data_IF_407780670769
#
_entry.id   IF_407780670769
#
_cell.length_a   1.000
_cell.length_b   1.000
_cell.length_c   1.000
_cell.angle_alpha   90.00
_cell.angle_beta   90.00
_cell.angle_gamma   90.00
#
_symmetry.space_group_name_H-M   'P 1'
#
loop_
_entity.id
_entity.type
_entity.pdbx_description
1 polymer ?
#
# COMPACT_ATOMS: atom_id res chain seq x y z
N UNK A 1 0.62 0.71 -4.79
CA UNK A 1 2.21 1.48 -4.43
C UNK A 1 1.41 1.11 -2.36
N UNK A 2 3.03 1.09 -2.08
CA UNK A 2 2.45 1.46 -0.74
C UNK A 2 4.32 1.76 0.18
N UNK A 3 3.99 1.48 1.44
CA UNK A 3 5.23 1.05 2.39
C UNK A 3 6.47 0.52 2.44
N UNK A 4 7.71 1.33 1.63
CA UNK A 4 9.01 0.81 1.58
C UNK A 4 9.23 0.06 2.81
N UNK A 5 9.79 -1.15 2.64
CA UNK A 5 10.33 -1.82 1.45
C UNK A 5 9.70 -3.28 0.87
N UNK A 6 8.59 -3.31 1.64
CA UNK A 6 8.01 -4.82 0.96
C UNK A 6 7.11 -4.23 -0.06
N UNK A 7 6.52 -3.00 -0.27
CA UNK A 7 5.46 -2.84 -1.50
C UNK A 7 6.31 -2.76 -2.67
N UNK A 8 7.76 -2.69 -2.87
CA UNK A 8 8.67 -1.91 -3.78
C UNK A 8 8.49 -3.34 -4.58
N UNK A 9 8.83 -4.07 -4.63
CA UNK A 9 8.43 -5.12 -5.40
C UNK A 9 7.29 -6.22 -5.93
N UNK A 10 6.49 -5.71 -4.66
CA UNK A 10 5.07 -5.93 -5.46
C UNK A 10 4.27 -4.81 -6.44
N UNK A 11 4.84 -3.84 -5.88
CA UNK A 11 4.17 -2.24 -7.05
C UNK A 11 5.13 -2.77 -8.41
N UNK A 12 6.50 -2.67 -8.74
CA UNK A 12 6.86 -3.12 -10.05
C UNK A 12 6.36 -4.77 -10.69
N UNK A 13 5.74 -5.64 -9.88
CA UNK A 13 5.12 -6.44 -10.47
C UNK A 13 3.66 -6.26 -10.90
N UNK A 14 3.05 -5.49 -10.23
CA UNK A 14 1.55 -5.13 -10.39
C UNK A 14 1.55 -4.03 -11.84
N UNK A 15 2.54 -3.45 -12.14
CA UNK A 15 2.22 -2.55 -13.15
C UNK A 15 3.21 -3.28 -14.38
N UNK A 16 4.13 -4.29 -13.94
CA UNK A 16 4.57 -5.12 -15.19
C UNK A 16 3.03 -6.35 -15.81
N UNK A 17 2.67 -6.30 -14.93
CA UNK A 17 1.16 -7.44 -14.78
C UNK A 17 -0.03 -6.66 -15.57
N UNK A 18 0.06 -5.22 -15.29
CA UNK A 18 -1.20 -5.20 -15.77
C UNK A 18 -1.49 -5.11 -17.54
N UNK A 19 -2.66 -5.25 -17.63
CA UNK A 19 -3.11 -4.89 -18.90
C UNK A 19 -2.52 -4.17 -19.57
N UNK A 20 -1.96 -4.20 -21.06
CA UNK A 20 -1.91 -3.39 -22.10
C UNK A 20 -3.25 -2.34 -22.16
N UNK A 21 -2.82 -1.10 -21.97
CA UNK A 21 -3.21 0.19 -22.60
C UNK A 21 -4.11 0.71 -20.57
N UNK A 22 -3.75 -0.33 -20.02
CA UNK A 22 -4.44 0.28 -18.05
C UNK A 22 -3.86 1.58 -17.68
N UNK A 23 -4.34 2.29 -17.09
CA UNK A 23 -3.88 3.88 -16.64
C UNK A 23 -3.46 3.00 -15.30
N UNK A 24 -2.59 2.05 -14.65
CA UNK A 24 -2.41 1.68 -13.40
C UNK A 24 -1.02 2.32 -13.09
N UNK A 25 -0.68 3.61 -12.38
CA UNK A 25 0.89 4.22 -12.17
C UNK A 25 0.99 3.51 -10.51
N UNK A 26 2.46 3.89 -10.57
CA UNK A 26 2.83 2.98 -9.18
C UNK A 26 3.43 4.07 -8.32
N UNK A 27 3.91 3.89 -7.07
CA UNK A 27 3.87 4.76 -5.94
C UNK A 27 4.83 4.01 -5.00
N UNK A 28 5.72 4.77 -4.14
CA UNK A 28 6.39 4.05 -3.04
C UNK A 28 6.51 5.05 -2.11
N UNK A 29 5.68 4.85 -0.53
CA UNK A 29 5.68 5.55 0.44
C UNK A 29 7.04 5.65 0.93
N UNK A 30 7.92 6.13 1.86
CA UNK A 30 9.11 5.92 2.26
C UNK A 30 8.55 5.97 3.69
N UNK A 31 9.92 5.27 4.91
CA UNK A 31 9.64 5.41 6.13
C UNK A 31 9.92 6.62 6.69
N UNK A 32 10.55 7.03 6.16
CA UNK A 32 11.21 8.50 6.21
C UNK A 32 11.14 9.22 5.17
N UNK A 33 10.68 10.49 5.42
CA UNK A 33 10.83 11.68 4.29
C UNK A 33 12.16 11.87 4.17
N UNK A 34 12.57 12.32 2.99
CA UNK A 34 13.98 12.70 3.07
C UNK A 34 13.69 14.28 2.91
N UNK A 35 14.49 14.92 3.38
CA UNK A 35 14.19 16.20 3.35
C UNK A 35 14.49 16.72 1.93
N UNK A 36 15.07 16.62 1.17
CA UNK A 36 15.66 16.51 -0.62
C UNK A 36 15.15 16.14 -1.52
N UNK A 37 14.05 15.06 -1.63
CA UNK A 37 14.03 14.28 -2.92
C UNK A 37 12.56 14.12 -3.12
N UNK A 38 11.82 14.37 -2.97
CA UNK A 38 10.65 14.46 -3.45
C UNK A 38 10.00 15.11 -4.16
N UNK A 39 10.51 16.36 -4.65
CA UNK A 39 9.89 18.00 -5.16
C UNK A 39 10.03 17.03 -6.82
N UNK A 40 10.42 16.35 -7.45
CA UNK A 40 10.62 16.41 -8.65
C UNK A 40 9.50 16.08 -9.58
N UNK A 41 8.83 15.41 -8.82
CA UNK A 41 7.65 14.67 -9.17
C UNK A 41 6.28 15.05 -8.74
N UNK A 42 6.22 16.48 -8.39
CA UNK A 42 5.16 17.02 -7.86
C UNK A 42 4.69 16.43 -6.20
N UNK A 43 5.22 15.27 -5.55
CA UNK A 43 4.42 14.63 -4.36
C UNK A 43 4.97 15.24 -3.35
N UNK A 44 4.83 15.34 -2.53
CA UNK A 44 4.86 15.72 -0.61
C UNK A 44 6.28 14.81 -0.82
N UNK A 45 7.73 15.25 0.43
CA UNK A 45 8.16 14.34 0.69
C UNK A 45 8.19 12.76 1.19
N UNK A 46 8.74 12.22 0.84
CA UNK A 46 8.77 10.62 1.08
C UNK A 46 7.61 9.74 0.13
N UNK A 47 7.12 10.59 -0.64
CA UNK A 47 6.61 9.51 -1.81
C UNK A 47 6.75 9.94 -2.89
N UNK A 48 7.60 8.56 -3.42
CA UNK A 48 8.35 8.83 -4.52
C UNK A 48 7.80 7.56 -6.18
N UNK A 49 7.86 8.45 -7.32
CA UNK A 49 7.05 7.39 -8.41
C UNK A 49 6.02 8.39 -9.21
N UNK A 50 5.04 7.64 -9.90
CA UNK A 50 3.70 8.77 -10.27
C UNK A 50 3.67 9.60 -9.06
N UNK A 51 3.39 10.80 -9.63
CA UNK A 51 2.17 11.93 -8.89
C UNK A 51 1.16 12.23 -8.74
N UNK A 52 0.95 11.70 -7.34
CA UNK A 52 -0.38 11.51 -6.83
C UNK A 52 -1.21 12.85 -6.97
N UNK A 53 -2.72 12.91 -6.81
CA UNK A 53 -3.13 13.57 -7.21
C UNK A 53 -4.73 13.85 -6.14
N UNK A 54 -5.11 14.76 -5.73
CA UNK A 54 -6.86 14.92 -4.95
C UNK A 54 -6.99 14.09 -5.54
N UNK A 55 -7.95 13.13 -5.14
CA UNK A 55 -8.99 12.49 -5.99
C UNK A 55 -8.31 10.95 -6.73
N UNK A 56 -7.38 11.07 -6.57
CA UNK A 56 -6.72 9.66 -7.21
C UNK A 56 -7.28 8.13 -6.34
N UNK A 57 -7.41 7.30 -6.77
CA UNK A 57 -7.91 5.80 -6.05
C UNK A 57 -6.36 5.04 -6.06
N UNK A 58 -6.12 4.49 -4.97
CA UNK A 58 -5.12 3.90 -4.59
C UNK A 58 -5.17 2.72 -3.54
N UNK A 59 -4.83 2.05 -4.32
CA UNK A 59 -4.47 0.49 -3.55
C UNK A 59 -2.98 0.69 -2.80
N UNK A 60 -3.15 -0.25 -1.49
CA UNK A 60 -1.81 -0.48 -0.93
C UNK A 60 -1.65 -1.39 -0.82
N UNK A 61 -0.01 -1.98 -1.18
CA UNK A 61 0.38 -3.38 -1.57
C UNK A 61 1.22 -3.86 -0.29
N UNK A 62 1.28 -4.53 0.52
CA UNK A 62 1.87 -5.23 1.69
C UNK A 62 2.21 -6.41 1.32
N UNK A 63 3.47 -6.83 1.91
CA UNK A 63 3.84 -8.29 1.74
C UNK A 63 3.68 -9.04 3.01
N UNK A 64 3.32 -8.52 4.48
CA UNK A 64 2.92 -9.52 5.13
C UNK A 64 2.25 -8.40 6.70
N UNK A 65 1.08 -8.81 6.63
CA UNK A 65 0.44 -7.37 8.10
C UNK A 65 -0.03 -8.22 9.05
N UNK A 66 0.45 -7.13 10.12
CA UNK A 66 0.60 -8.19 11.33
C UNK A 66 -0.83 -7.13 12.25
N UNK A 67 -0.62 -5.85 12.76
CA UNK A 67 -1.61 -5.33 13.55
C UNK A 67 -1.56 -4.29 12.70
N UNK A 68 -1.20 -4.38 11.39
CA UNK A 68 -1.65 -3.46 10.23
C UNK A 68 -1.04 -2.14 10.58
N UNK A 69 -0.47 -1.57 11.56
CA UNK A 69 -0.03 0.01 11.87
C UNK A 69 0.28 0.71 11.18
N UNK A 70 1.76 -0.17 10.31
CA UNK A 70 2.30 0.41 9.11
C UNK A 70 1.60 0.84 7.59
N UNK A 71 0.85 -0.10 6.96
CA UNK A 71 0.07 0.16 5.90
C UNK A 71 -1.37 1.22 6.19
N UNK A 72 -1.63 1.38 7.75
CA UNK A 72 -2.74 2.08 7.77
C UNK A 72 -2.15 4.03 7.85
N UNK A 73 -0.62 3.72 8.66
CA UNK A 73 -0.03 4.94 8.46
C UNK A 73 0.47 5.30 6.74
N UNK A 74 0.34 4.61 6.18
CA UNK A 74 0.54 5.13 4.62
C UNK A 74 -0.79 5.33 3.87
N UNK A 75 -1.67 4.71 4.51
CA UNK A 75 -2.65 4.96 3.89
C UNK A 75 -3.38 6.40 4.43
N UNK A 76 -3.17 7.03 5.83
CA UNK A 76 -3.33 7.86 6.59
C UNK A 76 -2.55 9.39 5.56
N UNK A 77 -1.48 9.19 4.65
CA UNK A 77 -0.10 10.13 4.56
C UNK A 77 -0.69 10.08 2.62
N UNK A 78 -2.00 9.37 2.70
CA UNK A 78 -2.48 8.90 0.56
C UNK A 78 -3.74 10.01 1.06
N UNK A 79 -4.68 9.58 2.72
CA UNK A 79 -5.73 10.50 2.48
C UNK A 79 -5.44 11.88 2.58
N UNK A 80 -4.10 11.95 2.97
CA UNK A 80 -3.90 13.40 3.73
C UNK A 80 -3.35 14.41 2.25
N UNK A 81 -3.43 13.73 1.18
CA UNK A 81 -3.29 14.11 0.37
C UNK A 81 -4.14 14.76 -0.41
N UNK A 82 -5.44 13.86 -0.60
CA UNK A 82 -6.56 13.67 -1.22
C UNK A 82 -7.14 12.71 -1.76
N UNK A 83 -5.85 11.65 -1.76
CA UNK A 83 -6.51 9.73 -2.63
C UNK A 83 -7.44 9.52 -1.96
N UNK A 84 -8.36 8.88 -2.53
CA UNK A 84 -9.24 7.99 -1.82
C UNK A 84 -8.42 6.22 -1.86
N UNK A 85 -8.13 5.51 -0.42
CA UNK A 85 -7.70 4.61 -0.50
C UNK A 85 -8.72 3.28 -0.24
N UNK A 86 -8.70 2.82 -1.80
CA UNK A 86 -9.52 1.65 -2.03
C UNK A 86 -9.54 0.29 -1.01
N UNK A 87 -8.73 -0.07 -1.15
CA UNK A 87 -8.23 -1.55 -0.49
C UNK A 87 -6.71 -1.41 -0.34
N UNK A 88 -6.39 -2.25 0.72
CA UNK A 88 -4.91 -2.75 1.30
C UNK A 88 -5.04 -4.37 0.72
N UNK A 89 -4.13 -4.69 -0.08
CA UNK A 89 -3.93 -5.83 -0.39
C UNK A 89 -2.52 -6.76 0.23
N UNK A 90 -2.75 -7.28 0.89
CA UNK A 90 -1.38 -8.31 1.56
C UNK A 90 -1.04 -10.01 1.46
N UNK A 91 -0.03 -9.55 1.05
CA UNK A 91 0.48 -11.00 0.77
C UNK A 91 0.02 -12.21 1.76
N UNK A 92 0.44 -12.09 2.68
CA UNK A 92 0.02 -12.81 3.50
C UNK A 92 -0.26 -12.16 5.14
N UNK A 93 -1.31 -11.88 5.76
CA UNK A 93 -2.26 -11.80 7.04
C UNK A 93 -1.53 -12.99 8.17
N UNK A 94 -1.20 -12.49 8.97
CA UNK A 94 -0.85 -13.32 10.01
C UNK A 94 -1.93 -13.38 11.14
N UNK A 95 -2.78 -12.56 10.77
CA UNK A 95 -4.26 -12.36 11.56
C UNK A 95 -3.49 -12.01 13.58
N UNK A 96 -3.00 -11.18 13.06
CA UNK A 96 -2.65 -9.96 14.20
C UNK A 96 -3.52 -8.73 15.20
N UNK A 97 -4.44 -8.99 14.50
CA UNK A 97 -5.33 -7.72 14.39
C UNK A 97 -5.33 -6.83 13.55
N UNK A 98 -4.88 -6.56 12.35
CA UNK A 98 -4.54 -6.11 11.39
C UNK A 98 -6.12 -6.05 10.49
N UNK A 99 -6.82 -7.26 10.50
CA UNK A 99 -8.23 -7.14 9.22
C UNK A 99 -8.98 -6.25 10.42
N UNK A 100 -9.18 -6.06 11.69
CA UNK A 100 -9.60 -5.20 12.38
C UNK A 100 -9.60 -4.27 12.60
N UNK A 101 -7.92 -3.72 12.40
CA UNK A 101 -7.86 -2.32 12.67
C UNK A 101 -8.22 -1.59 11.00
N UNK A 102 -8.04 -2.15 10.07
CA UNK A 102 -8.28 -1.70 8.26
C UNK A 102 -10.14 -1.32 8.61
N UNK A 103 -10.61 -2.32 9.33
CA UNK A 103 -12.46 -2.55 8.84
C UNK A 103 -12.65 -1.10 10.01
N UNK A 104 -12.31 -1.21 10.91
CA UNK A 104 -12.11 0.27 11.79
C UNK A 104 -11.62 1.37 10.68
N UNK A 105 -10.88 1.02 10.02
CA UNK A 105 -10.53 2.76 8.88
C UNK A 105 -11.45 2.37 7.85
N UNK A 106 -11.95 2.03 7.85
CA UNK A 106 -12.78 1.85 6.52
C UNK A 106 -12.26 1.40 5.58
N UNK A 107 -11.63 0.60 5.26
CA UNK A 107 -10.27 0.06 4.20
C UNK A 107 -10.47 -1.31 4.29
N UNK A 108 -10.77 -2.08 3.18
CA UNK A 108 -11.04 -3.55 3.74
C UNK A 108 -9.61 -4.05 3.32
N UNK A 109 -9.25 -4.93 3.66
CA UNK A 109 -7.83 -5.78 3.90
C UNK A 109 -7.90 -6.91 3.25
N UNK A 110 -6.99 -7.03 2.18
CA UNK A 110 -7.52 -8.65 1.15
C UNK A 110 -6.25 -9.61 1.22
N UNK A 111 -6.51 -10.18 2.06
CA UNK A 111 -4.70 -11.36 2.01
C UNK A 111 -4.90 -12.22 1.07
N UNK A 112 -3.65 -12.56 -0.10
CA UNK A 112 -3.90 -13.69 -0.52
C UNK A 112 -3.87 -14.85 -0.11
N UNK A 113 -3.37 -14.99 1.66
CA UNK A 113 -2.49 -15.88 2.47
C UNK A 113 -3.36 -15.98 3.34
N UNK A 114 -4.21 -16.46 4.26
CA UNK A 114 -3.94 -16.28 6.27
C UNK A 114 -3.18 -17.23 6.82
N UNK A 115 -2.73 -16.79 7.73
CA UNK A 115 -2.17 -17.76 9.10
C UNK A 115 -2.81 -19.14 8.87
N UNK A 116 -3.74 -18.88 8.82
CA UNK A 116 -4.67 -19.92 9.29
C UNK A 116 -4.38 -21.32 8.47
N UNK A 117 -5.15 -19.96 7.14
CA UNK A 117 -4.56 -20.98 5.41
C UNK A 117 -3.44 -21.97 5.55
N UNK A 118 -1.92 -21.37 5.83
CA UNK A 118 -0.65 -22.00 6.22
C UNK A 118 -0.56 -23.37 6.89
N UNK A 119 -1.73 -22.77 8.68
CA UNK A 119 -1.53 -23.94 8.90
C UNK A 119 -2.27 -24.82 8.83
N UNK A 120 -3.32 -24.68 8.04
CA UNK A 120 -4.64 -25.75 7.90
C UNK A 120 -3.51 -26.71 6.50
N UNK A 121 -2.22 -26.56 5.89
CA UNK A 121 -2.11 -27.41 4.78
C UNK A 121 -0.70 -27.80 5.29
N UNK A 122 -0.50 -27.72 6.27
CA UNK A 122 0.79 -28.39 7.30
C UNK A 122 0.83 -29.93 7.80
#
# INVERSE_FOLDING_TARGET
>A
GGLELGAVPLTGIAIAKAPIGSALNGFIIRKEAKGRGGRKTGNPPGIEGSTLSAGDRCVILEDVTTTGGSALKAAERLVDIGCEVVACITILDRQEGGAEAFADAGIPLLPLVTLSDIEASA
#
